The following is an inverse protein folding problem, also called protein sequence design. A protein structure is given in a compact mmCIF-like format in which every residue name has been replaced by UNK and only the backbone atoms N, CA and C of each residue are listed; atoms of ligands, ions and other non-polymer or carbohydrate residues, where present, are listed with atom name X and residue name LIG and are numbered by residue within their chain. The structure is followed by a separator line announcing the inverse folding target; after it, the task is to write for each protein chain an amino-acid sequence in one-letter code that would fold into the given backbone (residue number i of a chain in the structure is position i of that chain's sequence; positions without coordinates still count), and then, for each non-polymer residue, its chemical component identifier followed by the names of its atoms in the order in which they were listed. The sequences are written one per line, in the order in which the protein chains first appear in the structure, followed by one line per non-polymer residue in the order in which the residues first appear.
data_IF_071404508348
#
_entry.id   IF_071404508348
#
_cell.length_a   1.000
_cell.length_b   1.000
_cell.length_c   1.000
_cell.angle_alpha   90.00
_cell.angle_beta   90.00
_cell.angle_gamma   90.00
#
_symmetry.space_group_name_H-M   'P 1'
#
loop_
_entity.id
_entity.type
_entity.pdbx_description
1 polymer ?
#
# COMPACT_ATOMS: atom_id res chain seq x y z
N UNK A 1 -7.66 -13.02 12.18
CA UNK A 1 -5.91 -13.36 12.08
C UNK A 1 -5.94 -15.00 12.93
N UNK A 2 -5.14 -16.10 12.17
CA UNK A 2 -5.51 -17.05 12.75
C UNK A 2 -4.28 -16.74 13.85
N UNK A 3 -4.40 -17.31 15.21
CA UNK A 3 -3.59 -16.93 16.60
C UNK A 3 -2.01 -17.19 16.19
N UNK A 4 -2.09 -17.96 15.49
CA UNK A 4 -0.79 -18.89 14.97
C UNK A 4 -0.07 -18.66 14.34
N UNK A 5 -0.68 -17.66 13.62
CA UNK A 5 0.32 -17.60 12.12
C UNK A 5 1.62 -16.69 12.47
N UNK A 6 2.38 -16.84 11.78
CA UNK A 6 4.10 -16.49 12.43
C UNK A 6 4.01 -14.89 11.45
N UNK A 7 4.50 -14.23 12.15
CA UNK A 7 4.64 -12.77 12.38
C UNK A 7 5.69 -12.41 11.16
N UNK A 8 5.17 -11.94 9.36
CA UNK A 8 5.61 -11.69 8.73
C UNK A 8 6.96 -10.38 8.86
N UNK A 9 6.77 -10.02 9.89
CA UNK A 9 7.42 -8.54 10.05
C UNK A 9 7.65 -8.53 11.92
N UNK A 10 8.64 -8.72 12.45
CA UNK A 10 8.22 -9.05 13.63
C UNK A 10 8.32 -7.72 14.23
N UNK A 11 9.56 -6.71 13.85
CA UNK A 11 9.53 -5.39 14.28
C UNK A 11 8.70 -4.22 13.38
N UNK A 12 7.71 -5.02 12.65
CA UNK A 12 6.69 -4.30 12.02
C UNK A 12 6.36 -2.67 12.60
N UNK A 13 6.40 -2.73 14.05
CA UNK A 13 6.25 -1.25 14.81
C UNK A 13 7.69 -0.39 14.66
N UNK A 14 8.96 -0.52 14.18
CA UNK A 14 9.92 -0.10 14.22
C UNK A 14 10.35 0.26 12.50
N UNK A 15 9.34 -0.22 11.81
CA UNK A 15 9.61 0.40 10.41
C UNK A 15 9.39 1.62 9.84
N UNK A 16 10.21 1.95 9.23
CA UNK A 16 9.91 3.53 8.01
C UNK A 16 8.76 3.85 7.90
N UNK A 17 6.93 4.15 7.85
CA UNK A 17 5.99 4.28 7.27
C UNK A 17 5.99 5.50 6.84
N UNK A 18 4.85 5.59 5.67
CA UNK A 18 4.18 6.65 4.69
C UNK A 18 3.70 7.40 5.94
N UNK A 19 3.14 8.94 6.30
CA UNK A 19 1.88 9.44 7.31
C UNK A 19 0.75 8.70 6.52
N UNK A 20 0.06 8.09 7.45
CA UNK A 20 -1.34 7.75 7.07
C UNK A 20 -1.11 6.37 7.44
N UNK A 21 -0.26 5.95 7.18
CA UNK A 21 0.24 4.51 7.83
C UNK A 21 0.20 3.87 9.73
N UNK A 22 -0.50 2.98 9.89
CA UNK A 22 -0.29 2.62 11.61
C UNK A 22 -0.07 1.61 11.47
N UNK A 23 1.00 0.40 11.54
CA UNK A 23 1.46 -0.60 11.70
C UNK A 23 0.52 -0.99 13.46
N UNK A 24 0.16 -2.39 13.69
CA UNK A 24 -0.23 -2.45 15.22
C UNK A 24 1.07 -3.34 15.11
N UNK A 25 1.92 -3.20 16.05
CA UNK A 25 3.28 -3.26 17.12
C UNK A 25 2.97 -5.25 17.22
N UNK A 26 3.89 -6.03 16.84
CA UNK A 26 3.22 -7.75 17.32
C UNK A 26 2.08 -8.00 16.59
N UNK A 27 1.63 -7.71 15.45
CA UNK A 27 0.60 -8.51 14.55
C UNK A 27 1.09 -8.17 12.83
N UNK A 28 0.02 -8.92 12.15
CA UNK A 28 0.53 -8.91 10.88
C UNK A 28 -0.52 -7.81 10.19
N UNK A 29 -0.44 -6.69 11.05
CA UNK A 29 -1.89 -5.44 10.70
C UNK A 29 -0.88 -4.50 10.19
N UNK A 30 -0.80 -4.77 8.97
CA UNK A 30 -0.09 -3.31 8.40
C UNK A 30 -0.39 -1.76 8.54
N UNK A 31 -1.77 -1.94 8.55
CA UNK A 31 -2.72 -0.50 8.79
C UNK A 31 -3.59 -0.96 8.92
N UNK A 32 -4.30 -0.17 9.97
CA UNK A 32 -6.15 0.00 10.39
C UNK A 32 -6.15 1.57 9.99
N UNK A 33 -7.68 1.53 9.26
CA UNK A 33 -8.19 2.97 9.08
C UNK A 33 -9.53 2.71 8.83
N UNK A 34 -9.94 3.98 10.14
CA UNK A 34 -11.43 4.12 9.78
C UNK A 34 -11.52 5.92 9.36
N UNK A 35 -12.43 5.63 8.76
CA UNK A 35 -13.29 6.85 7.90
C UNK A 35 -14.71 7.02 8.61
N UNK A 36 -14.91 8.30 8.74
CA UNK A 36 -16.13 9.12 9.84
C UNK A 36 -16.80 9.81 9.00
N UNK A 37 -17.73 9.93 8.67
CA UNK A 37 -18.37 11.00 7.92
C UNK A 37 -19.37 11.42 8.30
N UNK A 38 -20.62 12.83 8.88
CA UNK A 38 -22.23 13.01 8.76
C UNK A 38 -22.31 11.80 9.99
N UNK A 39 -23.62 12.07 10.74
CA UNK A 39 -24.50 11.45 11.30
C UNK A 39 -24.78 9.50 11.03
N UNK A 40 -24.11 8.99 10.80
CA UNK A 40 -24.62 7.28 10.75
C UNK A 40 -25.92 7.01 11.50
N UNK A 41 -25.85 6.81 12.65
CA UNK A 41 -27.13 6.40 13.52
C UNK A 41 -28.32 7.26 13.01
N UNK A 42 -28.38 8.22 12.75
CA UNK A 42 -29.21 9.06 12.00
C UNK A 42 -29.91 8.28 10.92
N UNK A 43 -28.83 8.76 10.16
CA UNK A 43 -29.06 7.96 8.39
C UNK A 43 -29.67 6.49 8.84
N UNK A 44 -29.22 5.57 9.29
CA UNK A 44 -30.38 3.92 10.02
C UNK A 44 -31.29 4.42 10.47
N UNK A 45 -31.50 4.82 10.84
CA UNK A 45 -32.80 5.74 11.99
C UNK A 45 -33.76 5.89 10.57
N UNK A 46 -33.98 6.82 10.35
CA UNK A 46 -34.64 7.55 9.14
C UNK A 46 -34.61 6.54 7.48
N UNK A 47 -34.10 5.49 7.25
CA UNK A 47 -34.31 4.65 6.18
C UNK A 47 -35.07 4.20 6.29
N UNK A 48 -36.12 3.78 5.15
CA UNK A 48 -37.13 3.06 4.91
C UNK A 48 -36.55 1.44 4.89
N UNK A 49 -35.20 1.27 4.14
CA UNK A 49 -34.60 -0.41 3.88
C UNK A 49 -33.36 0.23 4.34
N UNK A 50 -32.80 -1.23 4.71
CA UNK A 50 -31.40 -1.23 4.98
C UNK A 50 -31.27 -2.31 4.36
N UNK A 51 -29.68 -2.50 3.71
CA UNK A 51 -29.30 -3.52 2.95
C UNK A 51 -27.61 -3.38 3.53
N UNK A 52 -27.40 -5.46 3.71
CA UNK A 52 -25.76 -4.73 4.66
C UNK A 52 -25.89 -6.57 3.46
N UNK A 53 -24.35 -6.34 2.71
CA UNK A 53 -23.90 -7.68 2.16
C UNK A 53 -21.52 -7.59 2.31
N UNK A 54 -21.89 -8.55 2.17
CA UNK A 54 -19.67 -8.60 2.05
C UNK A 54 -19.31 -9.11 1.00
N UNK A 55 -18.88 -8.12 0.20
CA UNK A 55 -18.18 -7.96 -1.34
C UNK A 55 -16.99 -8.35 -0.94
N UNK A 56 -16.25 -9.61 -1.67
CA UNK A 56 -15.05 -9.88 -1.94
C UNK A 56 -14.17 -9.86 -3.44
N UNK A 57 -13.10 -9.56 -3.47
CA UNK A 57 -12.58 -9.31 -4.86
C UNK A 57 -11.45 -9.85 -5.13
N UNK A 58 -11.35 -10.20 -6.66
CA UNK A 58 -9.97 -11.53 -6.41
C UNK A 58 -8.90 -10.20 -6.71
N UNK A 59 -7.21 -11.60 -6.20
CA UNK A 59 -6.17 -10.14 -7.07
C UNK A 59 -6.08 -10.34 -8.09
N UNK A 60 -5.75 -8.73 -8.79
CA UNK A 60 -5.78 -8.54 -10.72
C UNK A 60 -4.38 -8.26 -10.51
N UNK A 61 -3.53 -8.46 -12.20
CA UNK A 61 -2.31 -7.47 -12.40
C UNK A 61 -2.81 -7.05 -13.45
N UNK A 62 -2.00 -5.80 -13.69
CA UNK A 62 -2.27 -4.60 -14.88
C UNK A 62 -1.88 -5.50 -16.15
N UNK A 63 -1.25 -6.37 -15.98
CA UNK A 63 -0.87 -6.91 -17.34
C UNK A 63 -0.49 -6.74 -18.52
N UNK A 64 0.24 -5.16 -18.34
CA UNK A 64 1.55 -4.74 -18.84
C UNK A 64 2.08 -5.45 -20.40
N UNK A 65 2.06 -5.21 -21.45
CA UNK A 65 2.48 -5.79 -22.61
C UNK A 65 3.70 -6.04 -22.65
N UNK A 66 4.59 -4.86 -22.25
CA UNK A 66 6.24 -4.44 -21.97
C UNK A 66 6.33 -4.80 -20.79
N UNK A 67 7.36 -5.82 -19.94
CA UNK A 67 7.68 -6.46 -19.18
C UNK A 67 8.87 -5.44 -17.87
N UNK A 68 9.05 -5.39 -17.15
CA UNK A 68 9.79 -4.62 -16.12
C UNK A 68 10.83 -4.65 -16.80
N UNK A 69 11.92 -3.54 -16.97
CA UNK A 69 13.37 -3.34 -17.19
C UNK A 69 13.67 -1.81 -16.70
N UNK A 70 15.04 -1.91 -16.91
CA UNK A 70 15.85 -1.15 -16.70
C UNK A 70 17.09 -1.07 -17.38
N UNK A 71 17.97 0.04 -17.96
CA UNK A 71 19.16 0.03 -18.08
C UNK A 71 19.98 1.61 -17.00
N UNK A 72 20.96 0.78 -16.34
CA UNK A 72 22.17 1.77 -15.25
C UNK A 72 22.90 1.86 -16.19
N UNK A 73 23.65 3.34 -16.49
CA UNK A 73 24.63 3.48 -17.01
C UNK A 73 25.64 4.76 -15.77
N UNK A 74 26.64 4.32 -15.32
CA UNK A 74 27.45 4.70 -14.37
C UNK A 74 28.69 5.12 -14.83
N UNK A 75 28.69 6.80 -15.27
CA UNK A 75 29.84 7.37 -15.82
C UNK A 75 31.19 7.64 -15.75
N UNK A 76 31.90 7.63 -15.93
CA UNK A 76 33.74 8.16 -15.22
C UNK A 76 33.11 9.37 -14.27
N UNK A 77 32.53 9.90 -14.23
CA UNK A 77 32.33 11.21 -13.09
C UNK A 77 31.38 10.71 -12.15
N UNK A 78 31.49 8.78 -12.38
CA UNK A 78 30.56 8.58 -10.89
C UNK A 78 28.88 8.96 -10.86
N UNK A 79 28.45 9.09 -12.32
CA UNK A 79 26.97 9.64 -12.30
C UNK A 79 25.90 9.07 -12.86
N UNK A 80 25.19 8.05 -12.42
CA UNK A 80 24.48 7.61 -12.54
C UNK A 80 23.17 7.99 -13.29
N UNK A 81 23.22 7.04 -14.78
CA UNK A 81 21.75 7.59 -15.72
C UNK A 81 20.86 6.39 -15.54
N UNK A 82 19.36 6.13 -14.65
CA UNK A 82 18.90 4.88 -15.19
C UNK A 82 17.93 5.39 -16.39
N UNK A 83 17.51 4.52 -17.31
CA UNK A 83 16.12 4.38 -17.98
C UNK A 83 15.46 3.20 -17.33
N UNK A 84 14.30 3.07 -17.40
CA UNK A 84 13.13 2.75 -16.49
C UNK A 84 11.95 2.51 -17.37
N UNK A 85 11.15 1.45 -17.30
CA UNK A 85 9.84 1.94 -17.44
C UNK A 85 8.99 2.13 -16.30
N UNK A 86 8.82 3.33 -15.72
CA UNK A 86 8.26 3.78 -14.31
C UNK A 86 7.72 4.87 -14.93
N UNK A 87 6.47 5.60 -14.08
CA UNK A 87 5.55 5.90 -14.41
C UNK A 87 5.59 7.63 -13.11
N UNK A 88 6.75 7.41 -12.31
CA UNK A 88 6.94 8.39 -11.73
C UNK A 88 8.65 8.55 -11.41
N UNK A 89 9.22 9.27 -12.31
CA UNK A 89 10.56 9.18 -12.64
C UNK A 89 11.50 9.87 -11.62
N UNK A 90 10.87 11.27 -11.21
CA UNK A 90 11.64 11.46 -9.97
C UNK A 90 11.34 10.83 -8.48
N UNK A 91 10.44 9.93 -8.04
CA UNK A 91 10.24 9.28 -7.14
C UNK A 91 11.35 7.93 -7.37
N UNK A 92 11.39 7.76 -8.10
CA UNK A 92 12.00 6.30 -8.74
C UNK A 92 13.54 7.32 -8.14
N UNK A 93 13.99 8.60 -8.89
CA UNK A 93 15.22 8.91 -8.41
C UNK A 93 15.72 9.30 -6.83
N UNK A 94 13.90 9.31 -6.16
CA UNK A 94 14.43 9.57 -4.75
C UNK A 94 14.69 8.59 -3.90
N UNK A 95 13.96 7.64 -4.29
CA UNK A 95 14.20 5.73 -3.94
C UNK A 95 15.53 5.10 -4.08
N UNK A 96 15.90 5.41 -5.06
CA UNK A 96 17.42 5.43 -5.68
C UNK A 96 18.70 6.39 -4.82
N UNK A 97 18.15 7.02 -4.60
CA UNK A 97 19.81 8.14 -4.07
C UNK A 97 19.61 8.09 -2.34
#
# INVERSE_FOLDING_TARGET
AKPEAPLIHEELGSYHHAPGIDPIKGTNICNHFQLRRGDVEAGFAESDHIFEDTFTTGMVHHSFIEPHGAICLIDDDNRITLWANNDSPYRCRKEIA
#
